data_IF_876130394759
#
_entry.id   IF_876130394759
#
_cell.length_a   1.000
_cell.length_b   1.000
_cell.length_c   1.000
_cell.angle_alpha   90.00
_cell.angle_beta   90.00
_cell.angle_gamma   90.00
#
_symmetry.space_group_name_H-M   'P 1'
#
loop_
_entity.id
_entity.type
_entity.pdbx_description
1 polymer ?
#
# COMPACT_ATOMS: atom_id res chain seq x y z
N UNK A 1 -8.33 -1.05 -5.04
CA UNK A 1 -8.01 -2.33 -5.43
C UNK A 1 -6.96 -2.40 -6.29
N UNK A 2 -6.33 -3.55 -6.60
CA UNK A 2 -5.23 -3.49 -7.30
C UNK A 2 -5.04 -2.76 -8.53
N UNK A 3 -4.11 -2.09 -8.82
CA UNK A 3 -3.62 -1.56 -10.09
C UNK A 3 -3.70 -2.44 -11.80
N UNK A 4 -4.63 -2.38 -12.11
CA UNK A 4 -4.23 -3.24 -13.30
C UNK A 4 -3.08 -2.67 -14.31
N UNK A 5 -2.38 -3.07 -15.24
CA UNK A 5 -1.30 -2.73 -15.57
C UNK A 5 -1.55 -2.33 -17.45
N UNK A 6 -2.87 -2.48 -17.87
CA UNK A 6 -3.46 -1.92 -18.75
C UNK A 6 -4.05 -0.36 -18.25
N UNK A 7 -4.53 0.08 -16.97
CA UNK A 7 -5.29 1.15 -16.39
C UNK A 7 -3.88 1.97 -16.02
N UNK A 8 -2.41 1.87 -16.34
CA UNK A 8 -1.80 3.16 -15.12
C UNK A 8 -1.90 4.18 -16.02
N UNK A 9 -1.74 4.00 -17.53
CA UNK A 9 -2.10 5.64 -18.21
C UNK A 9 -3.41 6.05 -17.83
N UNK A 10 -4.76 5.71 -17.47
CA UNK A 10 -6.00 6.34 -17.10
C UNK A 10 -5.63 6.69 -15.62
N UNK A 11 -5.10 6.25 -14.95
CA UNK A 11 -4.61 6.49 -13.43
C UNK A 11 -3.71 7.77 -13.01
N UNK A 12 -2.70 7.67 -13.80
CA UNK A 12 -1.99 8.60 -13.83
C UNK A 12 -2.34 9.97 -14.35
N UNK A 13 -3.39 10.38 -14.84
CA UNK A 13 -4.38 11.48 -15.37
C UNK A 13 -4.69 11.98 -14.10
N UNK A 14 -5.04 11.43 -13.17
CA UNK A 14 -5.92 11.89 -11.88
C UNK A 14 -5.14 11.53 -10.41
N UNK A 15 -4.33 10.49 -10.12
CA UNK A 15 -3.90 9.87 -9.55
C UNK A 15 -2.35 10.96 -8.66
N UNK A 16 -2.34 11.26 -7.65
CA UNK A 16 -1.45 12.10 -7.37
C UNK A 16 -0.99 10.85 -6.64
N UNK A 17 -1.01 10.30 -6.55
CA UNK A 17 -1.12 8.43 -5.19
C UNK A 17 -2.03 7.43 -5.49
N UNK A 18 -0.50 6.69 -5.44
CA UNK A 18 -0.72 5.31 -6.02
C UNK A 18 -0.55 4.05 -4.66
N UNK A 19 -1.81 3.75 -4.30
CA UNK A 19 -1.16 3.10 -2.78
C UNK A 19 -1.20 1.77 -3.02
N UNK A 20 -0.98 0.93 -4.14
CA UNK A 20 -1.22 -0.31 -4.73
C UNK A 20 -0.42 -1.00 -5.68
N UNK A 21 1.24 -0.68 -4.79
CA UNK A 21 2.25 -1.09 -5.86
C UNK A 21 2.64 -2.60 -4.95
N UNK A 22 2.38 -3.51 -6.16
CA UNK A 22 2.53 -4.71 -5.58
C UNK A 22 3.94 -5.50 -6.07
N UNK A 23 4.11 -4.90 -7.18
CA UNK A 23 5.20 -5.75 -8.26
C UNK A 23 5.91 -5.04 -8.85
N UNK A 24 7.17 -5.10 -9.09
CA UNK A 24 8.29 -4.47 -10.02
C UNK A 24 7.97 -4.47 -11.24
N UNK A 25 6.99 -5.29 -11.98
CA UNK A 25 6.64 -4.92 -12.81
C UNK A 25 5.36 -3.89 -13.26
N UNK A 26 5.12 -3.50 -12.08
CA UNK A 26 4.19 -2.80 -11.95
C UNK A 26 4.63 -1.31 -11.37
N UNK A 27 5.66 -1.20 -11.03
CA UNK A 27 6.27 -0.10 -10.50
C UNK A 27 6.97 0.24 -11.55
N UNK A 28 7.70 -0.50 -12.35
CA UNK A 28 8.83 -0.17 -13.82
C UNK A 28 7.35 0.98 -15.05
N UNK A 29 6.49 -0.33 -14.91
CA UNK A 29 5.40 0.59 -15.58
C UNK A 29 5.01 2.04 -15.36
N UNK A 30 4.73 2.25 -14.45
CA UNK A 30 4.30 3.33 -13.68
C UNK A 30 5.55 4.41 -13.90
N UNK A 31 6.76 3.80 -13.96
CA UNK A 31 7.92 4.61 -13.91
C UNK A 31 8.39 5.04 -15.36
N UNK A 32 8.26 4.17 -16.17
CA UNK A 32 8.33 4.22 -17.87
C UNK A 32 6.79 5.19 -18.26
N UNK A 33 6.14 4.68 -17.81
CA UNK A 33 5.05 6.01 -17.87
C UNK A 33 5.17 7.50 -17.66
N UNK A 34 5.49 7.59 -16.51
CA UNK A 34 5.82 9.04 -15.83
C UNK A 34 6.83 9.70 -16.63
N UNK A 35 8.15 8.85 -17.37
CA UNK A 35 9.01 9.28 -17.90
C UNK A 35 8.68 9.69 -19.39
N UNK A 36 7.44 9.13 -20.29
CA UNK A 36 6.73 10.42 -21.21
C UNK A 36 5.95 11.68 -20.62
N UNK A 37 5.64 11.33 -19.46
CA UNK A 37 4.67 12.68 -18.54
C UNK A 37 5.54 13.42 -18.29
N UNK A 38 6.74 13.57 -17.81
CA UNK A 38 7.44 14.25 -17.68
C UNK A 38 7.03 14.70 -16.11
N UNK A 39 6.80 13.59 -14.96
CA UNK A 39 6.29 13.71 -13.99
C UNK A 39 6.62 13.06 -13.17
N UNK A 40 6.14 12.61 -11.80
CA UNK A 40 6.04 12.28 -10.33
C UNK A 40 4.94 11.96 -9.68
N UNK A 41 5.08 10.28 -9.10
CA UNK A 41 4.11 10.32 -8.43
C UNK A 41 4.42 9.47 -6.93
N UNK A 42 3.32 9.65 -5.97
CA UNK A 42 3.99 9.47 -4.55
C UNK A 42 3.12 7.57 -4.82
N UNK A 43 3.57 6.66 -4.08
CA UNK A 43 3.79 5.67 -3.68
C UNK A 43 3.87 4.92 -2.89
N UNK A 44 3.00 3.90 -2.24
CA UNK A 44 3.00 3.19 -0.97
C UNK A 44 3.25 1.73 -1.73
N UNK A 45 3.97 0.51 -1.22
CA UNK A 45 4.08 -0.71 -1.51
C UNK A 45 3.45 -1.31 -0.46
N UNK A 46 2.41 -2.05 -1.49
CA UNK A 46 1.48 -2.67 -0.66
C UNK A 46 1.73 -4.67 -0.17
N UNK A 47 1.69 -4.78 0.52
CA UNK A 47 2.04 -5.81 1.14
C UNK A 47 0.79 -6.56 1.90
N UNK A 48 0.57 -8.18 1.24
CA UNK A 48 0.36 -9.16 1.63
C UNK A 48 -0.37 -9.67 3.35
N UNK A 49 -0.34 -9.15 4.44
CA UNK A 49 -0.24 -9.17 5.77
C UNK A 49 -1.62 -10.29 5.94
N UNK A 50 -2.02 -10.31 5.16
CA UNK A 50 -3.19 -11.66 5.40
C UNK A 50 -2.45 -12.59 5.39
N UNK A 51 -1.69 -12.58 4.33
CA UNK A 51 -1.24 -14.05 3.84
C UNK A 51 -1.92 -14.90 3.44
N UNK A 52 -3.26 -14.81 3.04
CA UNK A 52 -4.03 -15.43 1.80
C UNK A 52 -3.49 -15.46 0.33
N UNK A 53 -3.60 -16.50 -0.33
CA UNK A 53 -2.87 -16.49 -1.81
C UNK A 53 -3.68 -15.28 -2.57
N UNK A 54 -5.18 -15.62 -1.57
CA UNK A 54 -5.91 -14.56 -3.14
C UNK A 54 -6.35 -13.45 -2.76
N UNK A 55 -5.49 -13.08 -2.10
CA UNK A 55 -5.66 -11.27 -1.78
C UNK A 55 -3.99 -10.62 -2.33
N UNK A 56 -4.11 -9.45 -3.22
CA UNK A 56 -2.91 -8.73 -3.45
C UNK A 56 -2.16 -7.92 -2.56
N UNK A 57 -0.80 -8.07 -2.78
CA UNK A 57 0.34 -7.27 -2.34
C UNK A 57 1.62 -8.76 -2.27
N UNK A 58 2.65 -7.62 -2.20
CA UNK A 58 3.63 -8.51 -1.85
C UNK A 58 3.71 -9.57 -0.91
N UNK A 59 4.46 -10.65 -0.79
CA UNK A 59 4.63 -11.55 0.65
C UNK A 59 5.38 -10.47 1.57
N UNK A 60 5.23 -10.46 3.06
CA UNK A 60 5.87 -9.85 3.62
C UNK A 60 7.67 -10.05 3.86
N UNK A 61 8.20 -11.81 3.34
CA UNK A 61 9.28 -11.18 3.38
C UNK A 61 9.77 -10.78 1.79
N UNK A 62 9.11 -10.85 1.16
CA UNK A 62 9.60 -9.82 -0.49
C UNK A 62 9.46 -8.59 -0.16
N UNK A 63 8.66 -8.00 0.66
CA UNK A 63 8.65 -6.66 0.45
C UNK A 63 10.07 -5.34 0.56
N UNK A 64 10.87 -6.08 1.17
CA UNK A 64 12.10 -5.97 1.20
C UNK A 64 13.02 -5.38 -0.13
N UNK A 65 12.78 -6.45 -0.43
CA UNK A 65 13.56 -6.20 -2.38
C UNK A 65 12.44 -5.73 -3.35
N UNK A 66 11.28 -5.51 -2.91
CA UNK A 66 10.19 -4.54 -3.91
C UNK A 66 10.96 -3.05 -3.32
N UNK A 67 10.60 -3.04 -2.15
CA UNK A 67 11.14 -1.44 -1.43
C UNK A 67 12.58 -0.95 -1.85
N UNK A 68 13.31 -1.79 -2.13
CA UNK A 68 14.70 -1.47 -2.55
C UNK A 68 14.73 -1.32 -4.11
N UNK A 69 13.74 -1.93 -5.11
CA UNK A 69 13.30 -1.70 -6.58
C UNK A 69 12.49 -0.52 -6.61
N UNK A 70 12.22 -0.20 -6.19
CA UNK A 70 10.82 1.01 -6.16
C UNK A 70 11.77 2.35 -5.55
N UNK A 71 12.73 2.19 -4.62
CA UNK A 71 13.35 3.14 -4.49
C UNK A 71 14.18 3.75 -5.59
N UNK A 72 15.09 2.35 -6.75
CA UNK A 72 15.40 3.02 -8.08
C UNK A 72 14.79 3.23 -8.79
N UNK A 73 13.66 3.52 -8.86
CA UNK A 73 12.98 4.43 -9.77
C UNK A 73 12.65 5.67 -9.58
N UNK A 74 13.41 6.80 -10.17
CA UNK A 74 13.81 7.75 -9.99
C UNK A 74 12.46 8.94 -10.15
N UNK A 75 11.22 8.13 -10.72
CA UNK A 75 9.67 9.25 -10.90
C UNK A 75 8.69 8.64 -9.85
N UNK A 76 9.12 7.70 -9.18
CA UNK A 76 8.29 6.63 -7.96
C UNK A 76 8.87 7.63 -6.12
N UNK A 77 7.87 8.47 -5.75
CA UNK A 77 8.77 8.70 -4.28
C UNK A 77 7.61 7.88 -3.08
N UNK A 78 8.62 7.09 -2.64
CA UNK A 78 7.79 6.28 -2.23
C UNK A 78 8.19 6.81 -0.47
N UNK A 79 6.61 6.50 0.11
CA UNK A 79 5.83 7.27 0.95
C UNK A 79 5.51 6.26 2.29
N UNK A 80 6.16 5.02 2.22
CA UNK A 80 5.42 4.61 2.94
C UNK A 80 4.71 2.82 2.93
N UNK A 81 4.42 1.89 3.10
CA UNK A 81 3.57 0.52 2.95
C UNK A 81 2.19 0.92 3.29
N UNK A 82 1.46 -0.18 2.69
CA UNK A 82 -0.49 -0.04 2.73
C UNK A 82 -0.36 -1.52 3.04
N UNK A 83 -1.37 -2.04 3.68
CA UNK A 83 -2.22 -2.95 3.46
C UNK A 83 -3.65 -2.79 3.55
N UNK A 84 -3.99 -4.20 2.82
CA UNK A 84 -5.97 -4.37 2.83
C UNK A 84 -5.83 -4.86 4.93
N UNK A 85 -5.37 -5.75 5.19
CA UNK A 85 -5.48 -6.23 6.48
C UNK A 85 -6.10 -7.73 6.03
N UNK A 86 -6.61 -8.53 7.25
CA UNK A 86 -7.17 -9.40 7.27
C UNK A 86 -8.36 -8.78 7.61
N UNK A 87 -9.72 -9.64 6.86
CA UNK A 87 -11.16 -9.76 6.84
C UNK A 87 -11.41 -10.39 8.51
N UNK A 88 -11.96 -9.68 9.43
CA UNK A 88 -12.81 -10.20 10.49
C UNK A 88 -13.45 -9.95 11.26
N UNK A 89 -14.48 -10.39 12.33
CA UNK A 89 -15.58 -9.80 12.84
C UNK A 89 -14.97 -9.31 14.32
N UNK A 90 -13.96 -9.86 14.71
CA UNK A 90 -12.86 -9.13 16.26
C UNK A 90 -11.65 -8.57 15.53
N UNK A 91 -11.53 -7.47 16.86
CA UNK A 91 -10.05 -7.00 17.26
C UNK A 91 -9.19 -7.65 17.12
N UNK A 92 -8.87 -9.04 17.46
CA UNK A 92 -8.20 -9.78 17.70
C UNK A 92 -7.72 -10.84 16.51
N UNK A 93 -8.93 -10.41 15.50
CA UNK A 93 -8.77 -11.21 14.44
C UNK A 93 -7.92 -10.60 13.38
N UNK A 94 -8.44 -9.04 13.11
CA UNK A 94 -8.08 -8.03 12.47
C UNK A 94 -6.30 -7.58 12.93
N UNK A 95 -6.39 -7.44 14.40
CA UNK A 95 -5.64 -6.64 14.90
C UNK A 95 -3.68 -7.15 14.35
N UNK A 96 -3.56 -8.12 14.31
CA UNK A 96 -2.02 -8.79 14.05
C UNK A 96 -1.92 -7.99 12.14
N UNK A 97 -2.79 -8.17 11.22
CA UNK A 97 -2.12 -7.39 9.88
C UNK A 97 -1.83 -6.19 10.02
N UNK A 98 -2.06 -5.23 10.96
CA UNK A 98 -2.06 -4.22 11.22
C UNK A 98 -0.30 -3.87 12.15
N UNK A 99 -0.10 -4.68 13.17
CA UNK A 99 1.05 -5.05 13.82
C UNK A 99 2.09 -5.63 12.98
N UNK A 100 1.81 -6.34 12.16
CA UNK A 100 2.56 -6.47 11.24
C UNK A 100 2.96 -6.04 10.19
N UNK A 101 2.57 -5.12 9.96
CA UNK A 101 2.66 -4.15 8.53
C UNK A 101 3.65 -3.09 9.33
N UNK A 102 3.27 -2.32 10.45
CA UNK A 102 4.25 -1.79 11.17
C UNK A 102 4.96 -1.98 11.65
N UNK A 103 5.46 -3.12 12.17
CA UNK A 103 6.70 -3.93 12.69
C UNK A 103 7.72 -4.23 11.16
N UNK A 104 7.01 -4.63 10.18
CA UNK A 104 7.58 -4.66 9.01
C UNK A 104 8.28 -3.46 8.38
N UNK A 105 7.74 -2.08 8.49
CA UNK A 105 8.06 -0.65 8.40
C UNK A 105 9.38 -0.47 9.36
N UNK A 106 9.19 -0.61 10.80
CA UNK A 106 9.81 -0.56 11.94
C UNK A 106 11.25 -1.35 11.58
N UNK A 107 11.51 -2.62 11.22
CA UNK A 107 12.68 -2.89 10.57
C UNK A 107 13.29 -2.02 9.71
N UNK A 108 12.57 -2.11 8.26
CA UNK A 108 12.76 -1.86 7.36
C UNK A 108 13.54 -0.24 7.35
N UNK A 109 12.78 0.17 8.02
CA UNK A 109 13.72 2.01 9.00
C UNK A 109 14.72 1.34 9.62
N UNK A 110 14.57 0.35 10.31
CA UNK A 110 15.97 0.61 11.37
C UNK A 110 17.41 -0.33 10.51
N UNK A 111 17.00 -1.30 9.24
CA UNK A 111 18.13 -1.58 8.56
C UNK A 111 17.95 -0.64 7.76
N UNK A 112 17.83 0.14 7.26
CA UNK A 112 18.20 1.21 6.35
C UNK A 112 17.33 0.85 4.93
N UNK A 113 16.77 -0.11 4.83
CA UNK A 113 16.03 -0.93 3.76
C UNK A 113 14.95 0.10 3.13
N UNK A 114 14.12 0.47 4.16
CA UNK A 114 13.37 2.01 3.84
C UNK A 114 13.62 3.10 4.07
N UNK A 115 13.61 4.20 3.78
CA UNK A 115 14.20 6.08 4.10
C UNK A 115 13.10 6.08 5.00
N UNK A 116 13.87 6.86 6.20
CA UNK A 116 12.94 7.17 7.64
C UNK A 116 12.06 8.24 7.42
N UNK A 117 12.10 9.21 6.43
CA UNK A 117 10.87 9.73 5.62
C UNK A 117 9.73 9.18 4.98
N UNK A 118 9.99 8.03 4.45
CA UNK A 118 8.68 7.17 4.22
C UNK A 118 8.16 6.25 4.85
N UNK A 119 8.06 6.59 5.97
CA UNK A 119 7.39 6.13 7.11
C UNK A 119 5.86 5.88 7.44
N UNK A 120 5.17 5.98 6.55
CA UNK A 120 3.85 6.19 6.79
C UNK A 120 2.60 4.59 6.34
N UNK A 121 2.05 4.55 6.71
CA UNK A 121 1.40 3.44 6.98
C UNK A 121 -0.25 3.60 6.61
N UNK A 122 -0.65 3.15 5.30
CA UNK A 122 -1.83 3.19 4.88
C UNK A 122 -2.47 2.09 5.33
N UNK A 123 -3.61 2.13 5.93
CA UNK A 123 -3.97 0.93 6.65
C UNK A 123 -5.52 1.32 6.63
N UNK A 124 -6.54 0.00 7.27
CA UNK A 124 -7.59 0.43 7.91
C UNK A 124 -8.56 1.30 7.10
N UNK A 125 -9.69 0.62 7.18
CA UNK A 125 -11.27 1.08 6.32
C UNK A 125 -11.99 1.18 6.90
N UNK A 126 -13.62 1.60 6.38
CA UNK A 126 -14.61 1.84 6.89
C UNK A 126 -15.07 0.82 8.34
N UNK A 127 -14.78 -0.15 8.77
CA UNK A 127 -14.84 -1.05 9.73
C UNK A 127 -13.99 -1.34 10.72
N UNK A 128 -12.69 -1.02 10.61
CA UNK A 128 -11.95 -1.51 11.07
C UNK A 128 -10.83 -0.19 11.46
N UNK A 129 -11.18 1.21 11.47
CA UNK A 129 -9.97 2.57 11.32
C UNK A 129 -9.84 2.43 12.03
N UNK A 130 -10.41 2.48 13.48
CA UNK A 130 -10.12 2.77 14.97
C UNK A 130 -8.75 1.32 15.22
N UNK A 131 -8.71 0.60 15.05
CA UNK A 131 -7.82 -0.89 15.14
C UNK A 131 -6.55 -0.28 14.32
N UNK A 132 -6.64 0.32 13.15
CA UNK A 132 -5.29 1.23 12.38
C UNK A 132 -5.24 1.87 13.17
N UNK A 133 -5.59 2.44 13.32
CA UNK A 133 -5.04 4.05 13.89
C UNK A 133 -4.24 3.27 15.71
N UNK A 134 -4.53 2.51 16.52
CA UNK A 134 -4.40 2.38 17.35
C UNK A 134 -2.74 1.20 17.12
N UNK A 135 -2.98 0.69 16.14
CA UNK A 135 -1.68 0.30 15.50
C UNK A 135 -0.45 1.14 14.99
N UNK A 136 -0.93 2.31 14.65
CA UNK A 136 -0.14 3.51 14.01
C UNK A 136 -0.22 4.06 12.60
N UNK A 137 -1.59 3.56 11.87
CA UNK A 137 -2.10 4.18 10.69
C UNK A 137 -1.84 5.85 10.93
N UNK A 138 -1.36 6.05 9.75
CA UNK A 138 -0.86 7.31 9.21
C UNK A 138 -2.07 7.85 8.33
N UNK A 139 -2.26 7.21 7.54
CA UNK A 139 -3.71 7.25 6.49
C UNK A 139 -4.55 6.13 6.88
N UNK A 140 -6.20 6.34 6.74
CA UNK A 140 -6.97 5.52 6.96
C UNK A 140 -7.53 5.39 5.18
N UNK A 141 -8.59 4.48 4.86
CA UNK A 141 -9.53 4.82 3.94
C UNK A 141 -10.79 4.71 4.19
N UNK A 142 -11.26 5.75 3.97
CA UNK A 142 -12.51 5.68 4.18
C UNK A 142 -13.83 5.72 3.09
N UNK A 143 -14.57 4.53 2.84
CA UNK A 143 -15.57 4.72 1.67
C UNK A 143 -17.31 4.37 2.25
N UNK A 144 -17.41 3.45 2.66
CA UNK A 144 -18.87 3.01 2.76
C UNK A 144 -19.29 4.09 4.32
N UNK A 145 -18.55 4.19 5.11
CA UNK A 145 -19.13 4.90 6.23
C UNK A 145 -19.35 6.38 5.67
N UNK A 146 -18.41 6.95 4.22
CA UNK A 146 -19.21 8.56 3.85
C UNK A 146 -20.07 8.01 3.06
N UNK A 147 -19.88 7.10 1.76
CA UNK A 147 -20.69 7.11 0.38
C UNK A 147 -21.68 6.05 0.82
N UNK A 148 -22.25 5.33 2.02
CA UNK A 148 -22.70 4.11 2.08
C UNK A 148 -22.68 2.94 1.58
N UNK A 149 -23.31 1.80 1.71
CA UNK A 149 -23.27 0.73 1.27
C UNK A 149 -22.78 0.58 -0.39
N UNK A 150 -22.22 -0.32 -0.79
CA UNK A 150 -22.50 -0.47 -2.52
C UNK A 150 -23.56 -0.81 -2.97
N UNK A 151 -24.32 -0.94 -4.09
CA UNK A 151 -25.63 -1.59 -4.57
C UNK A 151 -25.10 -2.72 -4.41
N UNK A 152 -26.26 -3.56 -4.33
CA UNK A 152 -26.01 -5.27 -4.85
C UNK A 152 -25.46 -5.44 -6.29
N UNK A 153 -25.25 -6.41 -6.80
CA UNK A 153 -24.74 -6.34 -8.17
C UNK A 153 -26.17 -6.68 -8.85
#
# INVERSE_FOLDING_TARGET
GPLQKNKVNHSLRHAQCIQSVDSLALAERIDNRLGVLDSTVDVFVQVNTSREDSKSGVAPEDAEALVAAVRDLDRLRLRGLMTIGLPGQTPEEIRPSYSDLRELRDRLIATGALPAEASELSMGMSNDFELAIAEGATMVRIGSSVFGARPAP
#
